data_IF_965064738933
#
_entry.id   IF_965064738933
#
_cell.length_a   1.000
_cell.length_b   1.000
_cell.length_c   1.000
_cell.angle_alpha   90.00
_cell.angle_beta   90.00
_cell.angle_gamma   90.00
#
_symmetry.space_group_name_H-M   'P 1'
#
loop_
_entity.id
_entity.type
_entity.pdbx_description
1 polymer ?
#
# COMPACT_ATOMS: atom_id res chain seq x y z
N UNK A 1 3.10 -9.93 6.34
CA UNK A 1 1.35 -8.98 5.65
C UNK A 1 0.78 -8.51 6.73
N UNK A 2 0.17 -7.24 6.08
CA UNK A 2 -1.24 -7.47 6.47
C UNK A 2 -1.84 -8.29 5.95
N UNK A 3 -2.98 -9.02 7.65
CA UNK A 3 -4.24 -9.77 7.73
C UNK A 3 -5.31 -9.20 6.03
N UNK A 4 -4.58 -9.39 5.14
CA UNK A 4 -5.66 -9.57 3.88
C UNK A 4 -5.16 -10.52 2.60
N UNK A 5 -5.97 -11.23 2.67
CA UNK A 5 -5.95 -12.15 1.38
C UNK A 5 -4.92 -12.06 0.45
N UNK A 6 -5.33 -10.68 -0.36
CA UNK A 6 -4.34 -10.35 -1.79
C UNK A 6 -3.05 -10.55 -1.28
N UNK A 7 -2.67 -9.85 0.02
CA UNK A 7 -1.64 -9.49 -0.38
C UNK A 7 -0.80 -10.84 0.31
N UNK A 8 -1.65 -11.71 0.87
CA UNK A 8 -0.88 -13.42 1.08
C UNK A 8 -0.73 -13.70 -0.22
N UNK A 9 -1.35 -13.89 -1.34
CA UNK A 9 -1.69 -14.46 -2.60
C UNK A 9 -0.34 -13.53 -3.41
N UNK A 10 -0.18 -12.48 -3.18
CA UNK A 10 0.84 -11.54 -4.41
C UNK A 10 1.71 -12.37 -3.46
N UNK A 11 2.32 -12.30 -1.94
CA UNK A 11 3.94 -12.35 -1.76
C UNK A 11 4.24 -14.17 -1.96
N UNK A 12 2.80 -15.07 -2.02
CA UNK A 12 3.11 -16.48 -2.38
C UNK A 12 3.59 -16.04 -3.54
N UNK A 13 2.93 -15.75 -4.62
CA UNK A 13 3.47 -15.88 -5.97
C UNK A 13 4.92 -15.26 -6.51
N UNK A 14 5.01 -14.51 -5.45
CA UNK A 14 6.77 -14.09 -5.72
C UNK A 14 7.47 -14.98 -4.75
N UNK A 15 7.14 -15.80 -4.42
CA UNK A 15 7.87 -16.97 -3.91
C UNK A 15 7.97 -16.90 -2.39
N UNK A 16 7.34 -16.24 -1.52
CA UNK A 16 8.01 -15.63 -0.21
C UNK A 16 6.91 -16.56 0.27
N UNK A 17 6.89 -16.85 1.41
CA UNK A 17 5.99 -17.77 2.67
C UNK A 17 5.68 -16.84 3.63
N UNK A 18 4.15 -15.97 3.55
CA UNK A 18 3.87 -14.62 4.11
C UNK A 18 2.77 -14.86 5.08
N UNK A 19 3.53 -14.46 5.97
CA UNK A 19 2.50 -14.26 7.57
C UNK A 19 2.11 -13.37 7.89
N UNK A 20 0.59 -13.44 7.72
CA UNK A 20 -0.71 -12.30 8.45
C UNK A 20 -0.11 -11.93 10.13
N UNK A 21 -0.02 -10.53 10.22
CA UNK A 21 0.92 -9.96 11.74
C UNK A 21 0.54 -8.57 12.04
N UNK A 22 -0.08 -8.28 12.97
CA UNK A 22 -0.26 -6.70 13.49
C UNK A 22 1.03 -5.92 13.23
N UNK A 23 0.32 -4.95 12.79
CA UNK A 23 1.74 -3.50 12.60
C UNK A 23 2.57 -3.19 13.98
N UNK A 24 1.96 -3.48 15.22
CA UNK A 24 2.16 -3.30 16.98
C UNK A 24 3.10 -4.57 17.11
N UNK A 25 3.36 -6.04 16.66
CA UNK A 25 4.10 -6.22 16.53
C UNK A 25 5.26 -6.88 15.96
N UNK A 26 5.03 -6.20 14.78
CA UNK A 26 5.53 -6.49 13.68
C UNK A 26 7.53 -6.41 13.67
N UNK A 27 7.75 -4.49 14.42
CA UNK A 27 9.25 -4.44 14.87
C UNK A 27 9.81 -5.64 15.20
N UNK A 28 9.56 -6.44 16.67
CA UNK A 28 9.42 -7.20 17.50
C UNK A 28 9.96 -8.47 16.94
N UNK A 29 8.97 -8.50 15.84
CA UNK A 29 8.90 -9.87 15.13
C UNK A 29 10.69 -10.04 14.13
N UNK A 30 10.57 -9.25 13.77
CA UNK A 30 11.57 -8.73 12.31
C UNK A 30 13.36 -8.79 13.17
N UNK A 31 13.27 -8.19 14.73
CA UNK A 31 14.01 -7.84 15.58
C UNK A 31 14.46 -9.39 15.97
N UNK A 32 13.45 -10.07 16.35
CA UNK A 32 13.78 -11.53 17.07
C UNK A 32 14.07 -12.51 15.56
N UNK A 33 13.88 -12.49 14.66
CA UNK A 33 14.38 -13.16 13.75
C UNK A 33 13.05 -14.03 13.06
N UNK A 34 11.84 -13.70 13.81
CA UNK A 34 10.23 -14.48 13.53
C UNK A 34 10.00 -14.71 12.47
N UNK A 35 10.10 -13.10 11.70
CA UNK A 35 9.72 -13.14 10.51
C UNK A 35 11.36 -12.14 9.92
N UNK A 36 11.52 -12.94 8.33
CA UNK A 36 12.86 -12.08 7.91
C UNK A 36 12.75 -10.94 7.17
N UNK A 37 11.28 -10.62 7.26
CA UNK A 37 11.08 -9.23 6.46
C UNK A 37 9.49 -8.94 6.56
N UNK A 38 9.05 -7.32 5.71
CA UNK A 38 7.92 -6.96 6.03
C UNK A 38 7.50 -6.54 4.44
N UNK A 39 6.47 -5.96 4.22
CA UNK A 39 5.79 -5.04 3.40
C UNK A 39 4.74 -3.95 4.03
N UNK A 40 5.07 -2.72 3.41
CA UNK A 40 4.70 -1.32 4.24
C UNK A 40 4.97 -0.77 3.43
N UNK A 41 3.77 1.04 3.26
CA UNK A 41 4.10 1.74 2.16
C UNK A 41 5.31 2.75 2.89
N UNK A 42 6.04 3.30 2.47
CA UNK A 42 7.17 4.09 3.08
C UNK A 42 6.92 4.65 4.22
N UNK A 43 5.81 5.81 4.72
CA UNK A 43 5.38 6.15 5.77
C UNK A 43 5.14 5.46 6.79
N UNK A 44 5.08 4.24 6.47
CA UNK A 44 4.82 3.52 7.19
C UNK A 44 5.79 2.36 7.70
N UNK A 45 6.78 2.61 6.68
CA UNK A 45 8.06 1.92 7.28
C UNK A 45 8.77 3.22 7.97
N UNK A 46 8.73 3.87 7.87
CA UNK A 46 9.76 5.11 8.47
C UNK A 46 8.44 5.51 10.13
N UNK A 47 7.76 5.94 10.08
CA UNK A 47 7.28 6.06 11.59
C UNK A 47 7.30 4.99 12.43
N UNK A 48 7.17 3.83 11.84
CA UNK A 48 7.81 2.49 13.10
C UNK A 48 8.81 2.27 12.80
N UNK A 49 9.93 3.01 12.05
CA UNK A 49 11.08 2.63 12.25
C UNK A 49 11.49 1.22 12.00
N UNK A 50 10.64 0.32 11.23
CA UNK A 50 11.43 -1.23 10.69
C UNK A 50 12.67 -0.96 10.04
N UNK A 51 12.88 0.14 9.52
CA UNK A 51 14.38 -0.12 8.54
C UNK A 51 15.56 -0.10 9.51
N UNK A 52 14.97 0.19 10.71
CA UNK A 52 16.59 -0.06 11.78
C UNK A 52 16.49 -1.69 11.81
N UNK A 53 15.64 -2.40 11.92
CA UNK A 53 15.44 -4.08 11.81
C UNK A 53 15.33 -4.74 10.82
N UNK A 54 15.17 -4.21 9.74
CA UNK A 54 14.91 -4.42 8.23
C UNK A 54 15.57 -3.61 7.16
N UNK A 55 17.17 -3.70 7.18
CA UNK A 55 18.06 -2.29 7.09
C UNK A 55 17.57 -2.14 4.93
N UNK A 56 17.24 -3.53 4.43
CA UNK A 56 16.92 -3.53 2.54
C UNK A 56 15.49 -3.48 2.39
N UNK A 57 15.62 -2.39 2.06
CA UNK A 57 14.19 -1.74 1.50
C UNK A 57 14.27 -1.47 0.00
N UNK A 58 12.86 -2.62 -0.71
CA UNK A 58 13.04 -2.25 -2.16
C UNK A 58 11.70 -1.64 -2.70
N UNK A 59 11.83 -0.89 -3.30
CA UNK A 59 10.33 -0.25 -3.68
C UNK A 59 10.27 -0.41 -4.98
N UNK A 60 9.33 -1.39 -4.75
CA UNK A 60 8.53 -2.55 -5.57
C UNK A 60 7.33 -1.84 -6.14
N UNK A 61 6.60 -0.97 -5.48
CA UNK A 61 5.64 -0.45 -6.11
C UNK A 61 4.20 -1.37 -6.21
N UNK A 62 4.17 -2.35 -5.62
CA UNK A 62 3.39 -3.63 -5.96
C UNK A 62 2.12 -3.55 -5.53
N UNK A 63 1.67 -2.51 -4.64
CA UNK A 63 0.55 -2.59 -4.16
C UNK A 63 -0.09 -0.96 -3.97
N UNK A 64 -1.55 -0.33 -4.32
CA UNK A 64 -2.28 0.74 -4.33
C UNK A 64 -3.07 0.43 -3.43
N UNK A 65 -2.92 0.94 -2.09
CA UNK A 65 -3.33 0.76 -1.42
C UNK A 65 -4.63 2.52 -1.25
N UNK A 66 -5.78 2.67 -1.70
CA UNK A 66 -6.79 3.71 -1.42
C UNK A 66 -7.23 3.58 0.07
N UNK A 67 -6.78 4.71 1.00
CA UNK A 67 -8.12 4.21 2.23
C UNK A 67 -9.01 5.04 2.24
N UNK A 68 -10.35 4.92 1.89
CA UNK A 68 -11.06 5.71 1.86
C UNK A 68 -12.23 6.64 3.64
N UNK A 69 -12.23 7.78 3.66
CA UNK A 69 -12.78 7.90 4.49
C UNK A 69 -14.41 7.83 4.65
N UNK A 70 -14.25 7.04 5.78
CA UNK A 70 -15.73 6.30 5.84
C UNK A 70 -16.74 6.99 6.90
N UNK A 71 -18.04 7.37 6.67
CA UNK A 71 -18.76 7.32 8.02
C UNK A 71 -20.14 6.50 8.03
N UNK A 72 -20.24 5.77 9.35
CA UNK A 72 -21.72 5.00 9.01
C UNK A 72 -23.08 5.79 8.75
N UNK A 73 -23.47 4.83 8.11
CA UNK A 73 -24.84 5.73 7.74
C UNK A 73 -26.25 6.13 8.41
N UNK A 74 -26.20 5.23 9.67
CA UNK A 74 -26.72 5.21 10.86
C UNK A 74 -26.37 6.72 11.30
N UNK A 75 -25.27 7.30 11.45
CA UNK A 75 -24.18 8.06 12.39
C UNK A 75 -24.83 9.27 11.03
N UNK A 76 -24.58 9.28 10.13
CA UNK A 76 -24.58 10.31 8.80
C UNK A 76 -26.04 10.85 8.71
N UNK A 77 -26.96 10.29 8.69
CA UNK A 77 -28.08 10.71 9.09
C UNK A 77 -28.90 11.54 10.16
N UNK A 78 -28.09 11.49 11.23
CA UNK A 78 -28.40 12.30 12.52
C UNK A 78 -27.49 13.79 11.91
N UNK A 79 -26.72 13.83 11.54
CA UNK A 79 -26.75 15.09 10.84
C UNK A 79 -27.91 16.47 10.33
N UNK A 80 -27.61 17.36 10.66
CA UNK A 80 -28.01 18.09 9.66
C UNK A 80 -27.66 18.34 8.12
N UNK A 81 -28.50 18.93 7.04
CA UNK A 81 -28.14 19.03 5.82
C UNK A 81 -26.75 19.76 5.66
N UNK A 82 -26.95 21.06 6.61
CA UNK A 82 -25.53 21.62 6.46
C UNK A 82 -24.65 21.56 7.12
N UNK A 83 -24.71 20.11 8.30
CA UNK A 83 -23.58 19.78 8.83
C UNK A 83 -23.05 18.74 8.00
N UNK A 84 -23.77 18.08 7.19
CA UNK A 84 -23.33 17.16 5.87
C UNK A 84 -22.55 17.56 4.72
N UNK A 85 -22.76 18.78 4.59
CA UNK A 85 -21.91 19.87 3.64
C UNK A 85 -20.67 19.95 4.17
N UNK A 86 -20.56 20.18 5.65
CA UNK A 86 -19.60 21.09 5.89
C UNK A 86 -18.25 19.56 6.33
N UNK A 87 -18.75 18.73 6.66
CA UNK A 87 -18.32 17.39 6.83
C UNK A 87 -17.54 17.02 5.63
N UNK A 88 -18.32 17.25 4.13
CA UNK A 88 -18.08 17.14 2.66
C UNK A 88 -16.83 17.90 2.67
N UNK A 89 -16.65 18.95 2.91
CA UNK A 89 -15.76 19.77 2.40
C UNK A 89 -14.85 19.47 3.00
N UNK A 90 -15.13 19.74 4.63
CA UNK A 90 -13.69 19.65 5.29
C UNK A 90 -12.79 17.73 4.60
N UNK A 91 -13.69 16.75 4.49
CA UNK A 91 -13.12 15.60 3.84
C UNK A 91 -12.45 15.89 2.59
N UNK A 92 -13.17 16.77 1.66
CA UNK A 92 -12.19 16.87 0.55
C UNK A 92 -10.91 17.79 0.36
N UNK A 93 -11.14 18.78 1.06
CA UNK A 93 -9.80 19.50 1.78
C UNK A 93 -8.71 18.70 2.50
N UNK A 94 -9.12 17.87 3.43
CA UNK A 94 -8.05 16.72 4.41
C UNK A 94 -7.68 16.07 3.81
N UNK A 95 -8.64 15.52 2.33
CA UNK A 95 -8.02 14.18 1.74
C UNK A 95 -7.02 15.03 0.42
N UNK A 96 -7.14 16.30 -0.46
CA UNK A 96 -6.19 16.68 -0.91
C UNK A 96 -4.61 17.12 0.08
N UNK A 97 -4.74 17.31 0.97
CA UNK A 97 -3.96 18.23 1.84
C UNK A 97 -2.56 16.63 2.59
N UNK A 98 -3.57 15.49 2.87
CA UNK A 98 -3.22 14.60 2.91
C UNK A 98 -2.06 13.75 1.51
N UNK A 99 -2.92 14.09 0.80
CA UNK A 99 -2.15 13.19 -0.68
C UNK A 99 -0.83 14.37 -1.20
N UNK A 100 -1.18 15.35 -0.69
CA UNK A 100 0.06 16.31 -1.10
C UNK A 100 1.14 16.08 -0.13
N UNK A 101 0.70 16.13 1.38
CA UNK A 101 2.21 15.69 2.33
C UNK A 101 2.56 14.76 2.13
N UNK A 102 1.81 13.43 1.71
CA UNK A 102 2.58 12.06 1.65
C UNK A 102 3.54 12.53 -0.10
N UNK A 103 3.38 12.61 -0.43
CA UNK A 103 3.98 12.52 -2.04
C UNK A 103 5.18 14.28 -1.71
N UNK A 104 4.97 14.83 -1.29
CA UNK A 104 6.50 15.99 -0.90
C UNK A 104 7.20 15.18 0.21
N UNK A 105 7.02 14.16 0.89
CA UNK A 105 7.00 14.21 2.10
C UNK A 105 8.37 12.52 1.73
N UNK A 106 7.31 11.71 1.46
CA UNK A 106 8.23 10.81 1.09
C UNK A 106 9.37 10.13 0.09
N UNK A 107 10.23 11.17 -0.84
CA UNK A 107 11.88 11.40 -1.10
C UNK A 107 12.30 11.37 0.42
N UNK A 108 11.98 12.60 1.16
CA UNK A 108 12.42 13.01 2.29
C UNK A 108 12.56 11.82 3.51
N UNK A 109 11.49 11.23 4.00
CA UNK A 109 11.49 10.22 4.06
C UNK A 109 12.51 8.74 3.67
N UNK A 110 12.44 8.80 2.18
CA UNK A 110 13.61 7.88 1.52
C UNK A 110 15.07 8.18 2.12
N UNK A 111 15.12 9.20 1.39
CA UNK A 111 16.40 10.37 1.61
C UNK A 111 17.01 10.09 3.26
N UNK A 112 16.12 9.88 4.39
CA UNK A 112 16.80 9.71 6.34
C UNK A 112 16.78 8.49 6.28
N UNK A 113 15.92 7.52 6.16
CA UNK A 113 16.32 6.18 6.04
C UNK A 113 17.65 5.75 5.82
N UNK A 114 18.01 6.13 4.33
CA UNK A 114 18.97 5.88 3.82
C UNK A 114 20.39 6.31 4.61
N UNK A 115 20.22 7.95 5.45
CA UNK A 115 20.99 8.10 6.26
C UNK A 115 20.86 7.53 7.68
N UNK A 116 19.70 7.08 8.07
CA UNK A 116 19.88 6.19 9.40
C UNK A 116 20.39 4.84 8.87
N UNK A 117 21.18 4.45 7.71
CA UNK A 117 21.47 3.24 7.44
C UNK A 117 21.28 2.11 6.67
N UNK A 118 19.71 2.28 6.44
CA UNK A 118 19.01 1.76 4.96
C UNK A 118 19.36 1.65 3.73
N UNK A 119 19.26 0.72 3.38
CA UNK A 119 20.07 0.57 1.88
C UNK A 119 18.55 0.28 0.58
N UNK A 120 18.59 1.14 0.35
CA UNK A 120 17.56 1.13 -0.88
C UNK A 120 17.55 0.67 -2.20
N UNK A 121 17.07 -0.24 -2.43
CA UNK A 121 16.74 -0.76 -3.84
C UNK A 121 15.90 -0.17 -4.31
N UNK A 122 15.91 0.04 -5.77
CA UNK A 122 14.88 0.36 -6.65
C UNK A 122 15.18 -0.49 -8.30
N UNK A 123 14.09 -1.59 -8.24
CA UNK A 123 13.93 -2.59 -8.51
C UNK A 123 13.55 -2.22 -10.18
N UNK A 124 13.36 -3.16 -11.33
CA UNK A 124 13.12 -2.92 -12.60
C UNK A 124 11.66 -3.39 -12.09
N UNK A 125 10.95 -2.23 -11.90
CA UNK A 125 8.99 -2.59 -12.03
C UNK A 125 8.44 -3.59 -13.08
N UNK A 126 9.18 -3.54 -13.79
CA UNK A 126 8.43 -4.73 -15.08
C UNK A 126 8.68 -6.22 -14.75
N UNK A 127 9.99 -6.43 -13.95
CA UNK A 127 9.94 -7.93 -13.70
C UNK A 127 9.08 -8.01 -12.53
N UNK A 128 8.60 -7.12 -11.48
CA UNK A 128 7.73 -7.38 -10.09
C UNK A 128 6.03 -7.67 -11.06
N UNK A 129 6.10 -6.54 -11.86
CA UNK A 129 4.95 -6.75 -12.80
C UNK A 129 4.60 -8.19 -13.32
N UNK A 130 5.59 -8.33 -14.52
CA UNK A 130 5.54 -10.05 -14.78
C UNK A 130 5.17 -11.07 -13.36
N UNK A 131 6.60 -11.26 -12.92
CA UNK A 131 6.11 -11.98 -11.68
C UNK A 131 4.74 -11.92 -11.33
N UNK A 132 4.12 -11.02 -10.75
CA UNK A 132 2.95 -11.21 -10.18
C UNK A 132 1.72 -11.40 -11.31
N UNK A 133 1.83 -12.08 -12.66
CA UNK A 133 0.97 -11.78 -13.21
C UNK A 133 -0.04 -13.25 -13.24
N UNK A 134 0.96 -14.22 -12.27
CA UNK A 134 0.17 -15.52 -12.00
C UNK A 134 -0.88 -15.53 -10.67
N UNK A 135 -0.65 -14.23 -10.28
CA UNK A 135 -1.91 -14.17 -8.81
C UNK A 135 -2.93 -13.65 -9.83
N UNK A 136 -3.09 -13.08 -10.40
CA UNK A 136 -4.48 -12.22 -11.53
C UNK A 136 -5.12 -13.80 -11.77
N UNK A 137 -5.37 -14.64 -12.08
CA UNK A 137 -5.44 -16.05 -12.08
C UNK A 137 -6.32 -16.53 -11.00
N UNK A 138 -5.76 -16.20 -9.95
CA UNK A 138 -6.25 -16.81 -8.67
C UNK A 138 -7.44 -15.36 -8.31
N UNK A 139 -7.43 -14.17 -8.69
CA UNK A 139 -7.85 -12.95 -8.06
C UNK A 139 -9.04 -13.23 -9.45
N UNK A 140 -9.64 -13.88 -10.22
CA UNK A 140 -10.20 -14.00 -10.95
C UNK A 140 -10.92 -15.24 -10.87
N UNK A 141 -11.00 -15.90 -9.79
CA UNK A 141 -11.58 -17.08 -9.74
C UNK A 141 -12.10 -16.66 -8.33
N UNK A 142 -11.39 -15.76 -7.69
CA UNK A 142 -12.13 -15.48 -5.80
C UNK A 142 -12.87 -14.26 -6.55
N UNK A 143 -12.87 -13.29 -6.95
CA UNK A 143 -13.47 -12.08 -7.08
C UNK A 143 -14.12 -11.96 -8.68
N UNK A 144 -14.34 -12.90 -9.30
CA UNK A 144 -14.51 -12.48 -10.78
C UNK A 144 -13.82 -12.38 -11.86
N UNK A 145 -13.86 -12.87 -12.98
CA UNK A 145 -13.50 -12.66 -14.15
C UNK A 145 -13.17 -11.45 -14.56
N UNK A 146 -14.83 -10.66 -14.83
CA UNK A 146 -15.37 -9.90 -15.16
C UNK A 146 -14.28 -8.42 -14.53
N UNK A 147 -14.94 -8.48 -13.53
CA UNK A 147 -14.33 -7.50 -12.58
C UNK A 147 -12.76 -7.48 -12.42
N UNK A 148 -12.37 -8.16 -12.26
CA UNK A 148 -10.46 -8.01 -12.35
C UNK A 148 -10.31 -7.87 -13.75
N UNK A 149 -11.02 -8.26 -14.47
CA UNK A 149 -10.47 -7.81 -15.95
C UNK A 149 -10.57 -6.29 -16.78
N UNK A 150 -12.05 -6.16 -16.49
CA UNK A 150 -12.24 -4.53 -16.11
C UNK A 150 -10.74 -3.50 -15.61
N UNK A 151 -10.92 -4.09 -14.34
CA UNK A 151 -9.60 -3.14 -13.22
C UNK A 151 -8.30 -2.97 -13.85
N UNK A 152 -8.05 -4.17 -14.76
CA UNK A 152 -6.42 -4.52 -15.52
C UNK A 152 -6.62 -3.77 -16.90
N UNK A 153 -7.41 -3.42 -17.42
CA UNK A 153 -8.27 -2.86 -18.94
C UNK A 153 -7.82 -0.88 -18.21
N UNK A 154 -8.99 -0.86 -17.22
CA UNK A 154 -8.90 0.41 -16.90
C UNK A 154 -7.20 1.14 -16.27
N UNK A 155 -6.42 0.20 -15.81
CA UNK A 155 -5.10 0.15 -15.28
C UNK A 155 -4.07 0.38 -16.59
N UNK A 156 -4.16 -0.18 -17.47
CA UNK A 156 -3.57 -0.43 -18.71
C UNK A 156 -3.40 0.95 -19.54
N UNK A 157 -5.02 1.49 -19.52
CA UNK A 157 -5.68 2.53 -20.26
C UNK A 157 -4.32 4.21 -19.22
N UNK A 158 -4.66 4.28 -18.18
CA UNK A 158 -4.32 5.00 -17.28
C UNK A 158 -2.44 5.03 -17.14
N UNK A 159 -1.76 4.15 -17.68
CA UNK A 159 -0.73 3.84 -17.74
C UNK A 159 -0.79 4.28 -19.20
N UNK A 160 -1.16 4.26 -20.13
CA UNK A 160 -1.00 4.35 -21.89
C UNK A 160 -1.10 6.83 -21.37
N UNK A 161 -2.20 6.46 -20.66
CA UNK A 161 -2.65 7.87 -20.74
C UNK A 161 -1.01 9.03 -20.09
N UNK A 162 -1.07 8.22 -18.67
CA UNK A 162 -0.15 9.05 -18.14
C UNK A 162 1.70 7.94 -18.08
N UNK A 163 2.28 7.73 -18.64
CA UNK A 163 3.63 6.83 -19.01
C UNK A 163 4.49 6.93 -17.89
N UNK A 164 4.83 6.44 -17.18
CA UNK A 164 5.90 6.51 -15.86
C UNK A 164 7.36 7.70 -16.10
N UNK A 165 7.43 8.35 -15.50
CA UNK A 165 8.81 9.47 -15.69
C UNK A 165 10.12 8.50 -16.06
#
# INVERSE_FOLDING_TARGET
VPPNPIHLTIWETFGANPVSMGIQELYMAIQQGIVDGQENPIPTIWANKFYEVAKYVTLTNHNYGPIPLSCSMKTWQKFSAKDQQAIMKAAKEASAYSRKLVTEQEDQMIKDMEKAGAIIYRPNLMEWYNAVLPAYEKFKKDYGEELVDSLMEEAQEIKNKYPAK
#
